data_IF_530364024282
#
_entry.id   IF_530364024282
#
_cell.length_a   1.000
_cell.length_b   1.000
_cell.length_c   1.000
_cell.angle_alpha   90.00
_cell.angle_beta   90.00
_cell.angle_gamma   90.00
#
_symmetry.space_group_name_H-M   'P 1'
#
loop_
_entity.id
_entity.type
_entity.pdbx_description
1 polymer ?
#
# COMPACT_ATOMS: atom_id res chain seq x y z
N UNK A 1 -51.04 -4.00 15.62
CA UNK A 1 -51.00 -4.40 14.38
C UNK A 1 -49.98 -3.17 14.15
N UNK A 2 -48.49 -3.59 13.63
CA UNK A 2 -47.89 -2.58 13.87
C UNK A 2 -47.35 -2.16 12.25
N UNK A 3 -47.54 -0.76 12.13
CA UNK A 3 -46.85 0.06 11.37
C UNK A 3 -45.66 0.26 10.89
N UNK A 4 -44.78 -0.10 9.98
CA UNK A 4 -43.17 -0.01 10.27
C UNK A 4 -42.98 1.40 9.05
N UNK A 5 -41.86 1.77 9.56
CA UNK A 5 -40.91 2.85 8.60
C UNK A 5 -39.84 2.15 8.72
N UNK A 6 -39.07 3.08 7.47
CA UNK A 6 -37.95 2.82 6.72
C UNK A 6 -36.34 2.65 7.79
N UNK A 7 -35.19 2.15 7.60
CA UNK A 7 -34.34 2.70 6.73
C UNK A 7 -33.49 1.58 6.10
N UNK A 8 -32.66 2.00 5.21
CA UNK A 8 -31.50 1.38 4.22
C UNK A 8 -30.28 1.28 5.11
N UNK A 9 -29.42 0.27 4.44
CA UNK A 9 -27.84 0.41 4.18
C UNK A 9 -27.18 -0.95 3.35
N UNK A 10 -26.25 -0.42 2.94
CA UNK A 10 -25.29 -0.81 1.49
C UNK A 10 -24.16 -2.34 1.57
N UNK A 11 -24.69 -3.12 0.59
CA UNK A 11 -23.73 -4.04 -0.11
C UNK A 11 -22.41 -4.28 0.78
N UNK A 12 -22.46 -5.60 1.13
CA UNK A 12 -20.86 -6.31 1.43
C UNK A 12 -21.56 -7.50 0.88
N UNK A 13 -20.61 -8.10 -0.35
CA UNK A 13 -20.55 -9.37 -0.51
C UNK A 13 -18.53 -9.81 -1.42
N UNK A 14 -17.75 -10.37 -0.41
CA UNK A 14 -16.65 -10.92 -0.64
C UNK A 14 -16.97 -12.42 -1.77
N UNK A 15 -15.95 -12.38 -2.66
CA UNK A 15 -16.11 -13.68 -3.44
C UNK A 15 -14.65 -14.09 -3.31
N UNK A 16 -14.37 -15.30 -3.27
CA UNK A 16 -13.15 -15.66 -3.61
C UNK A 16 -13.52 -16.80 -4.58
N UNK A 17 -12.40 -17.51 -4.82
CA UNK A 17 -11.63 -18.28 -6.10
C UNK A 17 -12.26 -19.55 -6.54
N UNK A 18 -13.13 -20.20 -7.69
CA UNK A 18 -13.52 -20.83 -8.25
C UNK A 18 -12.87 -21.46 -9.80
N UNK A 19 -11.85 -21.98 -9.97
CA UNK A 19 -10.98 -22.78 -10.14
C UNK A 19 -12.14 -23.48 -11.69
N UNK A 20 -12.04 -23.08 -12.95
CA UNK A 20 -12.75 -24.33 -13.90
C UNK A 20 -11.82 -23.68 -15.49
N UNK A 21 -11.50 -25.09 -15.71
CA UNK A 21 -10.70 -25.83 -16.79
C UNK A 21 -10.88 -25.51 -17.98
N UNK A 22 -10.25 -25.23 -19.22
CA UNK A 22 -10.09 -24.89 -20.38
C UNK A 22 -10.70 -25.86 -21.49
N UNK A 23 -12.15 -25.45 -22.46
CA UNK A 23 -12.87 -26.37 -22.71
C UNK A 23 -11.25 -26.78 -24.43
N UNK A 24 -10.98 -27.15 -25.12
CA UNK A 24 -10.28 -27.54 -26.54
C UNK A 24 -10.86 -26.93 -27.58
N UNK A 25 -10.58 -26.12 -28.48
CA UNK A 25 -11.31 -25.84 -29.87
C UNK A 25 -10.78 -26.69 -31.23
N UNK A 26 -11.66 -27.52 -31.49
CA UNK A 26 -11.53 -28.12 -32.41
C UNK A 26 -10.89 -28.02 -33.55
N UNK A 27 -10.15 -28.31 -34.50
CA UNK A 27 -9.18 -28.04 -35.20
C UNK A 27 -9.57 -28.01 -36.71
N UNK A 28 -10.14 -27.12 -37.52
CA UNK A 28 -10.26 -27.32 -39.03
C UNK A 28 -8.92 -26.91 -39.35
N UNK A 29 -8.79 -27.78 -39.93
CA UNK A 29 -7.59 -27.93 -41.30
C UNK A 29 -8.28 -27.47 -42.41
N UNK A 30 -7.55 -26.20 -43.03
CA UNK A 30 -8.05 -26.17 -44.35
C UNK A 30 -6.52 -26.05 -44.79
N UNK A 31 -6.25 -26.29 -46.02
CA UNK A 31 -4.39 -26.80 -46.23
C UNK A 31 -4.03 -26.36 -47.60
N UNK A 32 -2.39 -26.28 -47.61
CA UNK A 32 -1.73 -25.96 -48.45
C UNK A 32 -1.84 -24.19 -49.27
N UNK A 33 -0.49 -23.81 -48.80
CA UNK A 33 -0.03 -22.62 -50.00
C UNK A 33 0.14 -21.39 -50.54
N UNK A 34 1.08 -20.80 -49.61
CA UNK A 34 2.05 -19.49 -50.59
C UNK A 34 1.29 -18.37 -50.41
N UNK A 35 1.60 -17.45 -49.33
CA UNK A 35 1.90 -16.03 -49.59
C UNK A 35 1.71 -15.16 -50.08
N UNK A 36 0.73 -13.83 -50.34
CA UNK A 36 1.03 -12.99 -51.25
C UNK A 36 -0.06 -11.73 -50.02
N UNK A 37 0.49 -11.29 -49.01
CA UNK A 37 0.34 -9.80 -48.45
C UNK A 37 -0.49 -8.94 -49.18
N UNK A 38 -1.58 -8.94 -48.91
CA UNK A 38 -2.82 -8.25 -49.16
C UNK A 38 -3.59 -7.65 -47.79
N UNK A 39 -3.26 -6.66 -46.98
CA UNK A 39 -3.98 -5.70 -46.01
C UNK A 39 -5.30 -5.87 -46.11
N UNK A 40 -5.83 -6.72 -45.34
CA UNK A 40 -7.17 -6.13 -45.32
C UNK A 40 -7.70 -6.17 -43.60
N UNK A 41 -7.74 -4.70 -43.86
CA UNK A 41 -8.46 -4.60 -42.16
C UNK A 41 -9.29 -5.31 -41.63
N UNK A 42 -8.60 -5.91 -40.41
CA UNK A 42 -9.30 -6.11 -39.35
C UNK A 42 -9.01 -6.10 -38.37
N UNK A 43 -9.75 -4.80 -37.95
CA UNK A 43 -9.10 -3.91 -36.55
C UNK A 43 -9.37 -5.16 -35.59
N UNK A 44 -8.40 -6.04 -35.04
CA UNK A 44 -8.71 -6.60 -34.49
C UNK A 44 -8.62 -5.33 -33.37
N UNK A 45 -9.74 -5.09 -32.60
CA UNK A 45 -9.49 -4.20 -31.30
C UNK A 45 -8.63 -4.69 -29.91
N UNK A 46 -7.55 -5.39 -30.12
CA UNK A 46 -6.79 -5.73 -29.39
C UNK A 46 -7.24 -4.26 -28.35
N UNK A 47 -8.36 -4.83 -27.25
CA UNK A 47 -8.14 -3.64 -26.38
C UNK A 47 -7.17 -3.05 -25.95
N UNK A 48 -6.51 -1.82 -26.46
CA UNK A 48 -5.78 -1.11 -25.61
C UNK A 48 -6.12 -0.34 -24.58
N UNK A 49 -6.70 -1.34 -23.63
CA UNK A 49 -6.58 -1.13 -22.23
C UNK A 49 -5.87 0.08 -21.77
N UNK A 50 -6.71 1.43 -21.58
CA UNK A 50 -5.83 2.50 -21.46
C UNK A 50 -4.84 2.17 -20.26
N UNK A 51 -3.70 2.47 -20.73
CA UNK A 51 -2.28 2.52 -20.04
C UNK A 51 -2.83 2.15 -18.44
N UNK A 52 -3.14 1.04 -17.94
CA UNK A 52 -3.50 1.45 -16.66
C UNK A 52 -2.09 1.75 -15.96
N UNK A 53 -2.12 2.79 -14.67
CA UNK A 53 -0.97 3.04 -14.92
C UNK A 53 -0.11 2.08 -14.40
N UNK A 54 0.80 1.33 -15.11
CA UNK A 54 1.45 0.72 -14.55
C UNK A 54 2.36 0.92 -13.48
N UNK A 55 1.89 0.25 -12.27
CA UNK A 55 2.32 0.08 -11.06
C UNK A 55 3.84 -1.13 -11.07
N UNK A 56 5.02 -0.70 -10.59
CA UNK A 56 5.88 -1.13 -10.52
C UNK A 56 5.62 -2.43 -9.58
N UNK A 57 5.71 -3.67 -9.77
CA UNK A 57 5.29 -4.94 -9.68
C UNK A 57 6.10 -5.39 -8.14
N UNK A 58 7.38 -5.03 -8.36
CA UNK A 58 8.79 -5.05 -7.30
C UNK A 58 8.21 -4.30 -5.79
N UNK A 59 7.62 -3.58 -5.57
CA UNK A 59 7.63 -2.32 -4.45
C UNK A 59 7.58 -3.65 -3.32
N UNK A 60 8.79 -3.16 -2.18
CA UNK A 60 9.14 -3.78 -1.22
C UNK A 60 7.65 -3.47 -0.23
N UNK A 61 7.75 -4.48 1.04
CA UNK A 61 6.51 -3.85 1.69
C UNK A 61 6.70 -2.58 2.58
N UNK A 62 5.76 -1.84 3.26
CA UNK A 62 5.67 -0.68 4.03
C UNK A 62 6.45 0.09 2.82
N UNK A 63 5.91 -0.19 1.35
CA UNK A 63 5.61 1.10 0.21
C UNK A 63 4.38 0.94 -0.45
N UNK A 64 4.31 2.29 -1.22
CA UNK A 64 3.32 2.08 -2.45
C UNK A 64 3.55 2.76 -3.53
N UNK A 65 3.20 1.79 -4.65
CA UNK A 65 3.46 1.96 -5.99
C UNK A 65 3.04 3.90 -6.40
N UNK A 66 4.39 4.53 -6.92
CA UNK A 66 4.50 5.64 -7.68
C UNK A 66 3.87 5.44 -9.21
N UNK A 67 4.46 4.95 -9.78
CA UNK A 67 4.30 4.29 -11.17
C UNK A 67 5.34 3.36 -11.50
N UNK A 68 5.70 2.73 -12.45
CA UNK A 68 6.19 1.57 -12.74
C UNK A 68 7.65 1.53 -13.06
N UNK A 69 8.33 2.30 -12.42
CA UNK A 69 9.75 2.43 -11.80
C UNK A 69 10.07 2.65 -11.24
N UNK A 70 9.21 2.92 -10.12
CA UNK A 70 9.69 4.31 -8.88
C UNK A 70 7.97 3.24 -7.64
N UNK A 71 8.72 3.13 -6.29
CA UNK A 71 7.85 3.16 -5.20
C UNK A 71 8.41 3.92 -3.99
N UNK A 72 7.17 4.36 -3.21
CA UNK A 72 7.41 5.51 -2.03
C UNK A 72 7.41 4.65 -0.85
N UNK A 73 8.26 4.93 -0.24
CA UNK A 73 7.95 4.16 1.44
C UNK A 73 6.74 4.86 2.26
N UNK A 74 6.39 4.34 2.63
CA UNK A 74 4.99 5.05 3.44
C UNK A 74 5.57 5.88 4.91
N UNK A 75 5.02 6.41 5.33
CA UNK A 75 5.07 8.15 6.19
C UNK A 75 5.59 6.87 7.67
N UNK A 76 7.13 7.14 8.06
CA UNK A 76 7.45 6.51 9.11
C UNK A 76 8.73 5.84 8.76
N UNK A 77 8.77 5.54 7.75
CA UNK A 77 9.99 4.02 6.87
C UNK A 77 10.66 4.82 5.84
N UNK A 78 12.24 4.52 5.55
CA UNK A 78 12.95 5.16 4.64
C UNK A 78 14.01 4.01 4.15
N UNK A 79 14.35 4.10 3.13
CA UNK A 79 15.36 3.14 2.27
C UNK A 79 16.67 4.19 2.18
N UNK A 80 17.80 3.47 2.05
CA UNK A 80 19.26 4.36 1.97
C UNK A 80 18.64 5.07 0.52
N UNK A 81 18.29 5.16 -0.34
CA UNK A 81 18.10 6.10 -1.62
C UNK A 81 16.77 7.16 -0.84
N UNK A 82 16.29 6.95 0.07
CA UNK A 82 15.22 7.98 1.01
C UNK A 82 13.67 7.43 0.68
N UNK A 83 12.80 8.55 0.69
CA UNK A 83 11.71 7.98 0.68
C UNK A 83 11.18 7.22 -0.96
N UNK A 84 11.69 8.06 -2.20
CA UNK A 84 11.57 7.26 -3.32
C UNK A 84 12.26 5.97 -3.69
N UNK A 85 12.14 4.92 -4.23
CA UNK A 85 13.08 3.61 -4.45
C UNK A 85 12.71 3.42 -5.32
N UNK A 86 13.71 3.41 -6.57
CA UNK A 86 13.93 2.86 -7.86
C UNK A 86 14.49 1.45 -8.23
N UNK A 87 15.22 1.23 -7.63
CA UNK A 87 15.98 0.07 -7.40
C UNK A 87 15.05 -1.43 -6.67
N UNK A 88 14.71 -2.35 -7.09
CA UNK A 88 14.27 -3.21 -6.68
C UNK A 88 14.97 -3.55 -5.18
N UNK A 89 16.39 -3.80 -5.25
CA UNK A 89 16.90 -4.73 -3.87
C UNK A 89 16.68 -3.46 -3.15
N UNK A 90 16.12 -2.84 -3.45
CA UNK A 90 15.98 -1.44 -1.70
C UNK A 90 14.72 -2.13 -0.71
N UNK A 91 14.42 -1.80 0.29
CA UNK A 91 13.84 -2.02 1.66
C UNK A 91 13.42 -0.65 1.94
N UNK A 92 12.10 -0.66 2.37
CA UNK A 92 11.55 0.65 3.06
C UNK A 92 11.68 -0.02 4.60
N UNK A 93 12.56 0.66 5.40
CA UNK A 93 13.04 -0.15 6.82
C UNK A 93 12.22 1.09 7.89
N UNK A 94 11.95 0.53 8.85
CA UNK A 94 11.00 1.73 9.72
C UNK A 94 12.19 2.98 10.41
N UNK A 95 12.07 4.23 10.64
CA UNK A 95 12.73 5.10 11.02
C UNK A 95 12.48 5.20 12.37
N UNK A 96 13.63 4.80 13.00
CA UNK A 96 13.84 4.75 14.94
C UNK A 96 13.80 6.32 14.62
N UNK A 97 12.72 7.00 14.99
CA UNK A 97 12.51 8.25 15.72
C UNK A 97 13.22 8.62 17.63
N UNK A 98 13.13 7.86 17.91
CA UNK A 98 14.02 7.72 19.07
C UNK A 98 15.64 7.63 18.77
N UNK A 99 16.15 7.02 17.68
CA UNK A 99 17.66 6.96 17.55
C UNK A 99 18.45 8.27 17.57
N UNK A 100 19.63 8.16 17.83
CA UNK A 100 20.64 9.17 18.34
C UNK A 100 20.70 9.90 17.15
N UNK A 101 20.11 9.40 15.55
CA UNK A 101 19.91 10.46 14.45
C UNK A 101 18.93 11.20 14.22
N UNK A 102 17.83 11.04 14.67
CA UNK A 102 16.88 12.01 14.69
C UNK A 102 15.91 12.55 16.10
N UNK A 103 16.79 12.31 17.03
CA UNK A 103 16.40 12.67 18.63
C UNK A 103 15.31 13.42 18.74
N UNK A 104 13.79 12.27 18.48
CA UNK A 104 12.75 13.41 18.63
C UNK A 104 12.55 13.80 20.47
N UNK A 105 12.55 14.57 20.81
CA UNK A 105 12.25 15.21 21.76
C UNK A 105 10.96 15.09 22.36
N UNK A 106 10.94 14.27 23.78
CA UNK A 106 9.45 14.13 23.90
C UNK A 106 9.39 14.57 25.05
N UNK A 107 10.36 15.92 25.55
CA UNK A 107 10.58 17.01 26.63
C UNK A 107 10.74 15.79 27.68
N UNK A 108 10.68 17.03 28.98
CA UNK A 108 11.18 16.08 30.39
C UNK A 108 10.19 15.40 31.12
N UNK A 109 10.99 14.18 32.31
CA UNK A 109 9.61 13.18 32.64
C UNK A 109 8.58 12.33 31.37
N UNK A 110 9.69 12.24 30.15
CA UNK A 110 9.40 11.10 29.46
C UNK A 110 10.00 10.72 28.83
N UNK A 111 9.51 9.04 28.45
CA UNK A 111 10.76 8.38 27.34
C UNK A 111 10.18 8.21 26.16
N UNK A 112 10.94 8.76 25.05
CA UNK A 112 10.61 8.12 24.12
C UNK A 112 10.58 6.46 23.87
N UNK A 113 9.56 5.86 22.47
CA UNK A 113 9.15 4.51 22.37
C UNK A 113 8.82 4.22 20.72
N UNK A 114 10.19 3.71 20.34
CA UNK A 114 9.85 3.40 18.74
C UNK A 114 9.11 2.41 18.69
N UNK A 115 8.28 2.52 17.53
CA UNK A 115 7.16 1.69 16.96
C UNK A 115 7.65 1.38 15.27
N UNK A 116 6.48 0.36 14.91
CA UNK A 116 6.71 -0.18 13.62
C UNK A 116 5.92 1.07 12.72
N UNK A 117 6.37 1.87 11.86
CA UNK A 117 5.71 2.94 11.44
C UNK A 117 5.61 4.41 11.92
N UNK A 118 6.02 4.12 13.40
CA UNK A 118 5.96 5.75 13.80
C UNK A 118 6.70 5.40 15.10
N UNK A 119 6.40 6.54 16.39
CA UNK A 119 6.86 6.25 17.59
C UNK A 119 5.84 7.26 18.18
N UNK A 120 5.90 6.85 19.66
CA UNK A 120 5.64 7.44 21.02
C UNK A 120 5.78 8.16 22.18
N UNK A 121 5.79 9.54 22.54
CA UNK A 121 6.29 9.34 24.27
C UNK A 121 5.42 8.86 24.98
N UNK A 122 6.29 8.45 26.08
CA UNK A 122 5.47 7.95 27.43
C UNK A 122 5.77 8.38 28.88
N UNK A 123 5.35 9.19 29.75
CA UNK A 123 5.28 9.21 30.99
C UNK A 123 6.57 8.48 31.60
N UNK A 124 7.58 9.21 32.32
CA UNK A 124 8.55 7.94 33.46
C UNK A 124 7.50 7.58 34.63
N UNK A 125 7.90 6.13 34.88
CA UNK A 125 7.15 5.54 35.80
C UNK A 125 7.08 6.56 37.14
N UNK A 126 5.75 6.69 37.08
CA UNK A 126 5.01 7.77 38.91
C UNK A 126 4.28 8.80 37.85
N UNK A 127 4.36 8.89 37.02
CA UNK A 127 4.00 10.59 36.30
C UNK A 127 2.58 10.01 35.10
N UNK A 128 1.63 10.90 35.28
CA UNK A 128 0.78 11.10 34.02
C UNK A 128 -0.01 11.93 33.55
N UNK A 129 0.05 12.24 32.51
CA UNK A 129 -0.41 13.33 31.71
C UNK A 129 -1.65 14.03 32.47
N UNK A 130 -1.78 15.36 32.33
CA UNK A 130 -3.03 15.59 33.25
C UNK A 130 -4.32 15.31 32.79
N UNK A 131 -4.36 14.65 31.56
CA UNK A 131 -5.89 14.32 30.87
C UNK A 131 -5.65 12.77 31.68
N UNK A 132 -4.77 12.49 32.69
CA UNK A 132 -4.68 10.75 32.99
C UNK A 132 -4.31 9.52 32.21
N UNK A 133 -3.43 10.27 31.09
CA UNK A 133 -3.37 9.51 30.02
C UNK A 133 -1.62 9.18 30.48
N UNK A 134 -0.62 8.04 29.79
CA UNK A 134 0.23 7.87 30.08
C UNK A 134 1.38 8.22 28.69
N UNK A 135 0.64 8.11 27.59
CA UNK A 135 1.19 8.01 26.11
C UNK A 135 0.87 9.42 25.49
N UNK A 136 1.36 9.62 24.85
CA UNK A 136 1.29 11.06 23.57
C UNK A 136 2.02 10.99 22.40
N UNK A 137 2.21 12.46 21.44
CA UNK A 137 3.12 12.23 20.47
C UNK A 137 4.39 13.45 20.15
N UNK A 138 3.89 14.14 20.51
CA UNK A 138 4.75 15.45 20.47
C UNK A 138 5.10 15.80 21.83
N UNK A 139 5.94 16.82 22.05
CA UNK A 139 6.68 17.50 23.09
C UNK A 139 5.98 18.28 23.47
N UNK A 140 5.15 19.01 23.07
CA UNK A 140 3.99 20.50 23.43
C UNK A 140 2.72 19.37 23.49
N UNK A 141 2.67 18.06 23.69
CA UNK A 141 1.55 17.66 24.87
C UNK A 141 1.80 17.13 26.19
N UNK A 142 3.54 16.95 26.05
CA UNK A 142 4.22 16.76 27.46
C UNK A 142 3.23 17.46 28.72
N UNK A 143 2.38 16.76 29.47
CA UNK A 143 2.26 17.40 30.92
C UNK A 143 2.19 16.15 31.78
N UNK A 144 3.09 15.52 31.37
CA UNK A 144 3.98 14.75 32.80
C UNK A 144 4.51 15.75 33.59
#
# INVERSE_FOLDING_TARGET
>A
AVSAPAVAFSSELQSQPFLLSPLLPLALKLGSGVLQCLDLLITVSVLTAPAATACAPWCPPNSKCVNATACRCLPGFSSLSGEIITNPSENCDDIDECGPRLRVSCGKSADCKNTEGSYHCTCIPGYKLVSGGTTFKNESENTC
#
